data_IF_186746958632
#
_entry.id   IF_186746958632
#
_cell.length_a   1.000
_cell.length_b   1.000
_cell.length_c   1.000
_cell.angle_alpha   90.00
_cell.angle_beta   90.00
_cell.angle_gamma   90.00
#
_symmetry.space_group_name_H-M   'P 1'
#
loop_
_entity.id
_entity.type
_entity.pdbx_description
1 polymer ?
#
# COMPACT_ATOMS: atom_id res chain seq x y z
N UNK A 1 -2.31 1.84 1.29
CA UNK A 1 -1.33 1.60 2.28
C UNK A 1 -0.59 2.48 1.56
N UNK A 2 0.53 2.71 2.55
CA UNK A 2 2.30 3.86 2.29
C UNK A 2 2.88 2.95 0.98
N UNK A 3 3.21 3.76 0.42
CA UNK A 3 3.97 3.43 -0.68
C UNK A 3 5.24 3.91 -0.51
N UNK A 4 6.55 3.15 -0.17
CA UNK A 4 8.07 4.08 -0.17
C UNK A 4 8.72 3.59 -1.57
N UNK A 5 8.98 5.05 -1.65
CA UNK A 5 9.53 5.03 -2.84
C UNK A 5 11.26 5.35 -3.15
N UNK A 6 11.87 4.26 -3.54
CA UNK A 6 13.52 3.89 -3.62
C UNK A 6 13.81 5.63 -4.42
N UNK A 7 15.15 5.77 -3.77
CA UNK A 7 15.65 7.08 -4.18
C UNK A 7 17.13 6.53 -4.74
N UNK A 8 17.99 5.77 -3.75
CA UNK A 8 19.51 5.23 -4.43
C UNK A 8 19.01 3.73 -4.32
N UNK A 9 20.29 3.27 -4.86
CA UNK A 9 20.67 2.07 -5.33
C UNK A 9 20.80 1.00 -3.82
N UNK A 10 20.01 0.26 -2.91
CA UNK A 10 19.71 -0.41 -1.61
C UNK A 10 20.42 -2.41 -1.43
N UNK A 11 21.53 -2.29 -0.96
CA UNK A 11 21.54 -3.65 -0.69
C UNK A 11 22.39 -3.97 0.60
N UNK A 12 22.40 -4.76 1.26
CA UNK A 12 22.22 -5.50 2.63
C UNK A 12 22.43 -3.72 3.53
N UNK A 13 21.52 -3.11 3.09
CA UNK A 13 21.81 -1.94 4.55
C UNK A 13 21.14 -2.10 5.77
N UNK A 14 21.88 -1.46 6.40
CA UNK A 14 21.22 -1.60 8.14
C UNK A 14 20.01 -0.89 8.33
N UNK A 15 18.96 -1.40 9.22
CA UNK A 15 17.86 -0.64 9.40
C UNK A 15 17.81 0.85 10.04
N UNK A 16 19.25 1.34 10.46
CA UNK A 16 19.26 2.63 11.07
C UNK A 16 19.39 3.80 9.85
N UNK A 17 20.05 3.51 8.78
CA UNK A 17 20.48 4.26 7.32
C UNK A 17 19.28 3.91 6.40
N UNK A 18 18.23 2.99 6.88
CA UNK A 18 17.20 2.68 5.85
C UNK A 18 16.11 3.33 4.97
N UNK A 19 16.27 4.55 5.98
CA UNK A 19 15.42 5.68 5.68
C UNK A 19 16.30 6.46 4.65
N UNK A 20 17.29 7.08 4.43
CA UNK A 20 18.52 7.61 3.45
C UNK A 20 18.24 7.49 2.35
N UNK A 21 18.02 6.07 1.88
CA UNK A 21 17.88 5.53 0.49
C UNK A 21 16.12 6.14 -0.05
N UNK A 22 15.00 6.53 0.81
CA UNK A 22 13.68 6.49 0.49
C UNK A 22 13.67 8.09 -0.65
N UNK A 23 13.46 8.04 -1.71
CA UNK A 23 13.36 8.93 -1.78
C UNK A 23 11.74 10.00 -1.94
N UNK A 24 10.71 9.31 -1.51
CA UNK A 24 10.10 9.85 -1.00
C UNK A 24 8.63 8.70 -0.59
N UNK A 25 7.58 9.38 -0.28
CA UNK A 25 5.92 8.43 0.35
C UNK A 25 4.79 8.68 -0.84
N UNK A 26 4.24 7.89 -0.75
CA UNK A 26 3.04 7.81 -1.71
C UNK A 26 1.41 7.02 -1.38
N UNK A 27 0.39 7.49 -1.69
CA UNK A 27 -0.51 6.63 -1.47
C UNK A 27 -0.48 5.10 -2.37
N UNK A 28 -0.76 4.14 -2.03
CA UNK A 28 -1.08 2.94 -2.92
C UNK A 28 -2.32 2.46 -2.66
N UNK A 29 -3.01 1.96 -3.21
CA UNK A 29 -3.71 1.08 -3.12
C UNK A 29 -3.92 -0.56 -4.03
N UNK A 30 -3.47 -1.31 -2.96
CA UNK A 30 -2.91 -2.76 -3.12
C UNK A 30 -4.54 -3.56 -3.57
N UNK A 31 -5.20 -3.61 -4.85
CA UNK A 31 -6.54 -4.32 -5.33
C UNK A 31 -6.15 -5.40 -5.21
N UNK A 32 -6.82 -6.39 -5.18
CA UNK A 32 -6.93 -8.34 -4.80
C UNK A 32 -8.61 -8.59 -4.99
N UNK A 33 -8.13 -9.23 -5.98
CA UNK A 33 -9.15 -10.80 -6.11
C UNK A 33 -8.67 -11.33 -4.97
N UNK A 34 -9.80 -12.04 -4.75
CA UNK A 34 -9.31 -13.04 -3.79
C UNK A 34 -9.51 -14.35 -3.87
N UNK A 35 -10.28 -14.56 -4.74
CA UNK A 35 -10.45 -16.12 -5.93
C UNK A 35 -9.45 -16.40 -6.21
N UNK A 36 -8.61 -15.49 -6.97
CA UNK A 36 -7.37 -15.69 -8.06
C UNK A 36 -6.11 -15.99 -6.48
N UNK A 37 -6.52 -14.77 -5.54
CA UNK A 37 -5.14 -14.74 -4.98
C UNK A 37 -5.11 -16.15 -3.88
N UNK A 38 -6.56 -16.96 -3.92
CA UNK A 38 -6.41 -17.65 -2.45
C UNK A 38 -6.76 -19.20 -3.44
N UNK A 39 -7.46 -19.24 -4.03
CA UNK A 39 -8.29 -20.47 -4.55
C UNK A 39 -7.58 -21.47 -5.65
N UNK A 40 -6.74 -20.64 -6.43
CA UNK A 40 -6.18 -20.38 -7.53
C UNK A 40 -4.63 -21.34 -7.79
N UNK A 41 -4.32 -21.96 -6.45
CA UNK A 41 -2.55 -22.06 -5.90
C UNK A 41 -1.71 -21.25 -5.82
N UNK A 42 -0.34 -21.46 -5.88
CA UNK A 42 0.72 -20.64 -6.45
C UNK A 42 0.86 -19.73 -5.42
N UNK A 43 1.54 -18.55 -6.06
CA UNK A 43 1.56 -16.71 -5.65
C UNK A 43 0.40 -16.08 -4.87
N UNK A 44 0.44 -15.03 -4.52
CA UNK A 44 -0.50 -14.25 -4.07
C UNK A 44 -1.06 -13.09 -5.54
N UNK A 45 0.66 -12.98 -6.16
CA UNK A 45 1.06 -11.82 -6.57
C UNK A 45 -0.24 -12.04 -7.62
N UNK A 46 -0.56 -13.06 -8.49
CA UNK A 46 -2.13 -13.56 -9.46
C UNK A 46 -2.84 -12.56 -9.13
N UNK A 47 -3.22 -12.66 -7.58
CA UNK A 47 -4.50 -11.62 -7.55
C UNK A 47 -4.45 -10.08 -7.79
N UNK A 48 -3.16 -9.81 -7.71
CA UNK A 48 -3.22 -8.44 -7.26
C UNK A 48 -2.16 -7.59 -8.82
N UNK A 49 -2.06 -8.26 -9.53
CA UNK A 49 -1.43 -7.69 -10.76
C UNK A 49 -2.56 -7.96 -12.12
N UNK A 50 -3.76 -7.57 -11.26
CA UNK A 50 -4.56 -7.32 -13.22
C UNK A 50 -4.49 -5.82 -13.26
N UNK A 51 -4.90 -5.23 -14.45
CA UNK A 51 -5.07 -4.39 -15.15
C UNK A 51 -5.76 -3.79 -14.44
N UNK A 52 -4.92 -2.11 -14.06
CA UNK A 52 -5.99 -1.11 -12.84
C UNK A 52 -5.77 -1.45 -11.47
N UNK A 53 -5.04 -2.72 -10.86
CA UNK A 53 -4.68 -3.26 -9.49
C UNK A 53 -3.65 -2.76 -8.62
N UNK A 54 -3.10 -1.93 -9.17
CA UNK A 54 -2.38 -1.19 -8.55
C UNK A 54 -2.05 0.14 -8.29
N UNK A 55 -3.11 1.20 -8.00
CA UNK A 55 -3.26 2.67 -8.14
C UNK A 55 -2.36 3.19 -7.69
N UNK A 56 -1.09 4.42 -7.76
CA UNK A 56 -0.06 4.90 -7.02
C UNK A 56 -0.57 6.17 -7.25
N UNK A 57 -0.11 7.35 -6.45
CA UNK A 57 -0.19 8.70 -6.41
C UNK A 57 -1.38 9.19 -5.51
N UNK A 58 -1.64 10.13 -5.57
CA UNK A 58 -1.73 11.37 -6.71
C UNK A 58 -0.22 11.53 -6.86
N UNK A 59 0.04 11.60 -6.04
CA UNK A 59 1.91 12.44 -6.13
C UNK A 59 2.73 11.85 -4.76
N UNK A 60 4.06 11.57 -5.79
CA UNK A 60 5.17 11.39 -4.83
C UNK A 60 5.27 12.57 -3.86
N UNK A 61 5.47 12.57 -2.44
CA UNK A 61 5.62 13.46 -1.26
C UNK A 61 7.18 13.08 -1.27
N UNK A 62 8.24 13.75 -1.03
CA UNK A 62 9.69 13.90 -0.65
C UNK A 62 9.69 13.54 0.96
N UNK A 63 10.88 13.09 1.01
CA UNK A 63 10.83 12.32 2.37
C UNK A 63 11.28 13.35 3.42
N UNK A 64 11.69 14.63 2.74
CA UNK A 64 11.78 15.76 3.96
C UNK A 64 10.35 15.82 4.29
N UNK A 65 9.38 16.15 3.63
CA UNK A 65 8.32 16.59 3.84
C UNK A 65 7.12 15.76 4.49
N UNK A 66 7.90 14.61 5.17
CA UNK A 66 7.46 13.25 6.07
C UNK A 66 8.27 13.11 6.80
N UNK A 67 8.17 14.19 7.94
CA UNK A 67 8.93 14.02 9.46
C UNK A 67 9.34 12.49 10.08
N UNK A 68 8.11 11.84 10.08
CA UNK A 68 7.81 10.24 11.00
C UNK A 68 7.22 9.47 9.39
N UNK A 69 7.52 8.81 8.51
CA UNK A 69 6.56 7.74 7.58
C UNK A 69 5.92 6.51 8.86
N UNK A 70 6.24 6.38 10.40
CA UNK A 70 5.39 5.36 10.99
C UNK A 70 4.67 6.49 12.08
N UNK A 71 4.32 7.79 11.40
CA UNK A 71 3.31 8.46 12.39
C UNK A 71 2.03 9.32 11.31
N UNK A 72 1.53 8.03 10.02
CA UNK A 72 0.37 8.60 9.48
C UNK A 72 -0.98 7.75 9.81
N UNK A 73 -1.84 8.95 9.77
CA UNK A 73 -2.91 8.61 9.50
C UNK A 73 -3.77 7.96 7.99
N UNK A 74 -4.07 6.77 8.06
CA UNK A 74 -4.90 6.51 6.98
C UNK A 74 -6.08 5.57 6.69
N UNK A 75 -6.68 5.54 5.69
CA UNK A 75 -7.87 5.35 5.16
C UNK A 75 -8.94 4.93 4.33
N UNK A 76 -9.76 4.30 4.11
CA UNK A 76 -10.11 3.92 3.01
C UNK A 76 -11.95 4.18 3.17
N UNK A 77 -12.65 4.38 2.30
CA UNK A 77 -14.09 4.40 1.88
C UNK A 77 -14.30 3.94 0.55
N UNK A 78 -15.33 3.47 0.64
CA UNK A 78 -16.63 2.90 -0.35
C UNK A 78 -18.01 3.25 0.15
N UNK A 79 -18.40 4.17 -1.20
CA UNK A 79 -19.41 5.23 -1.19
C UNK A 79 -19.59 5.69 0.00
N UNK A 80 -18.76 6.33 0.88
CA UNK A 80 -18.65 7.06 1.53
C UNK A 80 -18.86 6.28 3.24
N UNK A 81 -18.81 5.21 3.44
CA UNK A 81 -19.04 4.36 4.20
C UNK A 81 -17.24 3.88 4.64
N UNK A 82 -16.84 4.29 5.64
CA UNK A 82 -15.19 4.21 6.13
C UNK A 82 -15.05 2.74 6.77
N UNK A 83 -14.40 1.74 5.22
CA UNK A 83 -13.98 0.35 5.85
C UNK A 83 -12.51 0.76 7.08
N UNK A 84 -11.68 1.31 6.35
CA UNK A 84 -10.38 1.27 6.86
C UNK A 84 -10.11 2.69 7.33
N UNK A 85 -9.38 2.35 8.68
CA UNK A 85 -9.15 3.55 9.50
C UNK A 85 -7.84 3.22 10.41
N UNK A 86 -6.33 3.63 10.49
CA UNK A 86 -5.28 3.35 10.93
C UNK A 86 -4.39 4.39 10.97
N UNK A 87 -3.39 3.87 11.65
CA UNK A 87 -2.53 5.05 11.44
C UNK A 87 -0.85 3.90 11.34
N UNK A 88 0.69 4.14 10.66
CA UNK A 88 1.26 3.49 10.23
C UNK A 88 2.40 3.17 11.62
N UNK A 89 1.95 3.75 12.72
CA UNK A 89 2.52 3.51 13.90
C UNK A 89 2.32 2.04 14.59
N UNK A 90 1.11 1.01 13.78
CA UNK A 90 0.93 -0.26 14.23
C UNK A 90 1.07 -0.87 12.92
N UNK A 91 1.94 -0.42 12.40
CA UNK A 91 2.72 -1.83 11.28
C UNK A 91 3.27 -2.38 11.93
N UNK A 92 3.57 -4.05 12.01
CA UNK A 92 4.31 -4.85 12.86
C UNK A 92 5.85 -4.78 12.25
N UNK A 93 6.16 -4.29 10.87
CA UNK A 93 7.14 -3.76 10.44
C UNK A 93 7.65 -2.33 10.00
N UNK A 94 7.94 -1.91 10.44
CA UNK A 94 8.20 -0.39 9.86
C UNK A 94 8.93 -0.17 8.80
N UNK A 95 8.68 0.70 7.87
CA UNK A 95 9.58 1.66 6.77
C UNK A 95 11.20 0.53 6.91
N UNK A 96 11.68 1.45 8.05
CA UNK A 96 13.22 1.26 8.14
C UNK A 96 13.65 -0.33 7.66
N UNK A 97 12.33 -1.03 8.48
CA UNK A 97 12.57 -2.69 9.12
C UNK A 97 12.32 -3.45 7.17
N UNK A 98 11.36 -3.34 6.98
CA UNK A 98 11.04 -3.17 5.50
C UNK A 98 12.44 -3.35 4.11
N UNK A 99 12.86 -2.00 4.03
CA UNK A 99 13.50 -1.72 3.34
C UNK A 99 14.82 -2.49 3.97
N UNK A 100 15.25 -2.59 4.91
CA UNK A 100 16.75 -3.53 5.44
C UNK A 100 15.98 -4.57 5.15
N UNK A 101 15.27 -5.45 5.65
CA UNK A 101 14.83 -6.94 5.11
C UNK A 101 14.83 -7.30 3.39
N UNK A 102 14.38 -6.36 2.72
CA UNK A 102 13.91 -6.86 1.42
C UNK A 102 15.45 -6.82 0.66
N UNK A 103 16.53 -5.58 1.05
CA UNK A 103 17.39 -5.41 0.84
C UNK A 103 18.36 -6.51 1.08
N UNK A 104 18.15 -7.59 1.79
CA UNK A 104 19.12 -8.89 2.10
C UNK A 104 19.18 -9.96 1.05
N UNK A 105 17.69 -9.95 0.60
CA UNK A 105 17.38 -10.80 -0.15
C UNK A 105 17.45 -10.47 -1.84
N UNK A 106 17.30 -9.05 -2.15
CA UNK A 106 17.36 -8.26 -3.61
C UNK A 106 18.06 -6.79 -3.31
N UNK A 107 18.57 -6.41 -4.21
CA UNK A 107 18.86 -5.47 -4.52
C UNK A 107 17.69 -3.98 -4.82
N UNK A 108 17.31 -3.49 -4.35
CA UNK A 108 16.48 -2.38 -4.40
C UNK A 108 17.29 -1.38 -5.46
N UNK A 109 16.27 -1.06 -6.26
CA UNK A 109 16.80 0.53 -7.01
C UNK A 109 16.03 1.19 -7.25
N UNK A 110 16.50 2.58 -7.27
CA UNK A 110 15.90 3.74 -7.57
C UNK A 110 14.46 3.53 -8.36
N UNK A 111 13.58 4.48 -8.15
CA UNK A 111 12.13 3.98 -8.47
C UNK A 111 11.56 2.96 -8.50
N UNK A 112 12.08 1.83 -7.21
CA UNK A 112 11.50 0.55 -6.82
C UNK A 112 10.33 1.04 -5.42
N UNK A 113 9.41 0.65 -6.01
CA UNK A 113 7.68 0.96 -4.99
C UNK A 113 7.58 -0.21 -4.18
N UNK A 114 7.85 0.27 -2.45
CA UNK A 114 7.25 -0.82 -1.61
C UNK A 114 5.71 -0.51 -0.71
N UNK A 115 4.85 -1.45 -1.60
CA UNK A 115 3.49 -1.06 -0.38
C UNK A 115 3.72 -2.34 0.67
N UNK A 116 3.35 -1.03 1.85
CA UNK A 116 4.28 -1.59 2.95
C UNK A 116 2.72 -2.46 3.57
N UNK A 117 1.52 -3.03 3.09
CA UNK A 117 0.69 -3.75 3.98
C UNK A 117 -0.79 -2.55 4.05
N UNK A 118 -1.70 -3.39 5.01
CA UNK A 118 -2.96 -2.61 4.71
C UNK A 118 -3.12 -2.77 6.25
N UNK A 119 -3.81 -1.35 6.74
CA UNK A 119 -4.97 -1.79 8.17
C UNK A 119 -5.97 -2.41 8.49
N UNK A 120 -6.46 -3.05 9.50
CA UNK A 120 -7.61 -4.08 9.62
C UNK A 120 -8.88 -3.15 8.16
N UNK A 121 -9.74 -3.58 8.76
CA UNK A 121 -10.91 -3.46 7.88
C UNK A 121 -11.04 -3.73 6.30
N UNK A 122 -10.03 -4.53 5.54
CA UNK A 122 -10.21 -5.13 4.35
C UNK A 122 -11.83 -5.73 4.19
N UNK A 123 -12.58 -6.01 3.44
CA UNK A 123 -13.61 -6.58 2.61
C UNK A 123 -13.64 -7.95 3.51
N UNK A 124 -12.39 -8.74 2.91
CA UNK A 124 -12.35 -10.24 3.18
C UNK A 124 -13.05 -10.58 4.58
N UNK A 125 -12.35 -9.95 5.76
CA UNK A 125 -11.90 -9.96 7.27
C UNK A 125 -13.21 -9.61 8.07
N UNK A 126 -14.40 -9.01 6.82
CA UNK A 126 -16.01 -8.09 7.59
C UNK A 126 -16.79 -9.99 7.72
N UNK A 127 -17.17 -9.41 9.38
CA UNK A 127 -18.24 -10.68 9.60
C UNK A 127 -19.52 -9.90 9.78
N UNK A 128 -20.70 -10.46 9.33
CA UNK A 128 -20.39 -11.93 9.56
C UNK A 128 -20.12 -12.87 7.84
N UNK A 129 -20.20 -12.41 6.95
CA UNK A 129 -19.48 -12.28 5.34
C UNK A 129 -18.83 -11.36 5.01
N UNK A 130 -18.28 -11.42 4.01
CA UNK A 130 -16.96 -10.91 3.61
C UNK A 130 -17.61 -9.78 2.60
N UNK A 131 -17.11 -8.58 2.45
CA UNK A 131 -18.12 -7.62 1.46
C UNK A 131 -16.79 -6.90 0.45
N UNK A 132 -17.48 -7.76 -0.57
CA UNK A 132 -16.24 -7.20 -1.83
C UNK A 132 -16.84 -6.16 -2.38
N UNK A 133 -15.67 -5.34 -3.69
CA UNK A 133 -16.10 -4.20 -4.29
C UNK A 133 -17.04 -4.95 -5.14
N UNK A 134 -18.17 -4.00 -5.90
CA UNK A 134 -19.20 -4.00 -7.04
C UNK A 134 -18.83 -3.08 -7.81
N UNK A 135 -19.08 -3.15 -9.23
CA UNK A 135 -19.40 -2.31 -10.10
C UNK A 135 -20.23 -1.11 -9.75
N UNK A 136 -19.42 0.04 -10.12
CA UNK A 136 -20.17 1.19 -10.04
C UNK A 136 -19.97 1.55 -8.59
N UNK A 137 -19.30 1.38 -7.91
CA UNK A 137 -18.92 1.84 -6.30
C UNK A 137 -17.66 3.23 -6.88
N UNK A 138 -17.87 3.94 -5.73
CA UNK A 138 -16.90 4.92 -5.51
C UNK A 138 -16.14 4.51 -4.54
N UNK A 139 -14.57 4.18 -4.55
CA UNK A 139 -13.97 3.97 -3.45
C UNK A 139 -12.54 5.25 -3.59
N UNK A 140 -12.79 6.15 -2.12
CA UNK A 140 -11.72 6.89 -1.63
C UNK A 140 -11.05 6.75 -0.85
N UNK A 141 -9.64 7.03 -0.83
CA UNK A 141 -8.62 6.83 0.19
C UNK A 141 -7.30 7.52 0.08
N UNK A 142 -6.95 7.99 1.15
CA UNK A 142 -5.83 8.83 1.60
C UNK A 142 -4.83 8.51 3.10
N UNK A 143 -4.01 8.89 2.92
CA UNK A 143 -2.99 9.39 3.47
C UNK A 143 -2.66 10.32 4.02
N UNK A 144 -2.61 10.93 5.54
CA UNK A 144 -2.20 12.72 6.05
C UNK A 144 -1.16 12.58 4.95
N UNK A 145 -1.30 13.71 4.72
CA UNK A 145 -0.19 14.92 4.05
C UNK A 145 0.40 14.20 2.47
N UNK A 146 -0.06 12.88 2.36
CA UNK A 146 0.19 12.31 1.10
C UNK A 146 -0.97 12.38 -0.27
N UNK A 147 -2.26 13.36 0.38
CA UNK A 147 -3.05 13.22 -0.73
C UNK A 147 -4.38 12.26 -1.01
N UNK A 148 -5.09 12.26 -1.57
CA UNK A 148 -6.20 11.32 -1.62
C UNK A 148 -6.46 10.93 -3.02
N UNK A 149 -6.99 9.75 -3.44
CA UNK A 149 -7.22 8.99 -4.48
C UNK A 149 -8.88 8.70 -4.88
N UNK A 150 -9.56 9.01 -5.95
CA UNK A 150 -10.71 8.69 -6.30
C UNK A 150 -10.99 7.53 -7.37
N UNK A 151 -11.57 6.55 -7.07
CA UNK A 151 -11.59 5.55 -8.33
C UNK A 151 -13.17 5.32 -8.23
N UNK A 152 -13.44 4.61 -9.52
CA UNK A 152 -14.83 4.37 -9.85
C UNK A 152 -14.58 3.28 -10.00
N UNK A 153 -14.89 1.67 -9.55
CA UNK A 153 -14.95 0.31 -9.77
C UNK A 153 -15.81 0.22 -11.10
N UNK A 154 -15.47 -0.41 -11.98
CA UNK A 154 -16.01 -1.11 -13.37
C UNK A 154 -16.30 -2.27 -13.16
N UNK A 155 -17.43 -3.04 -13.86
CA UNK A 155 -17.58 -4.66 -13.77
C UNK A 155 -16.23 -5.01 -14.87
N UNK A 156 -16.29 -6.19 -14.69
CA UNK A 156 -15.77 -6.69 -16.49
C UNK A 156 -16.73 -6.57 -17.44
N UNK A 157 -16.37 -6.29 -18.66
CA UNK A 157 -16.97 -5.98 -19.78
C UNK A 157 -16.83 -7.83 -20.42
#
# INVERSE_FOLDING_TARGET
ELGVVIGAPCKDVDEARALDYVAGYCVVNDVSEREWQIERGGQWDKGKGFDTFGPIGPWLVTRDEVPDPQRLDLWLEVDGHRYQNGNTRTMVFTVAQLIAYLSRCMSLQPGDVISTGTPPGVGMGIKPAPVFLKAGQMVRLGIEGLGEQLQRTRGAE
#
